data_IF_099026808582
#
_entry.id   IF_099026808582
#
_cell.length_a   1.000
_cell.length_b   1.000
_cell.length_c   1.000
_cell.angle_alpha   90.00
_cell.angle_beta   90.00
_cell.angle_gamma   90.00
#
_symmetry.space_group_name_H-M   'P 1'
#
loop_
_entity.id
_entity.type
_entity.pdbx_description
1 polymer ?
#
# COMPACT_ATOMS: atom_id res chain seq x y z
N UNK A 1 14.71 -2.77 6.65
CA UNK A 1 13.55 -3.19 6.81
C UNK A 1 12.62 -3.80 5.65
N UNK A 2 12.11 -4.43 5.37
CA UNK A 2 11.11 -4.98 3.97
C UNK A 2 10.33 -6.02 3.97
N UNK A 3 9.08 -5.77 3.55
CA UNK A 3 8.22 -6.46 3.26
C UNK A 3 8.36 -7.29 2.37
N UNK A 4 8.00 -8.65 2.03
CA UNK A 4 8.11 -9.36 1.51
C UNK A 4 6.83 -9.68 0.26
N UNK A 5 6.95 -10.43 -0.76
CA UNK A 5 6.07 -10.87 -1.10
C UNK A 5 4.81 -11.64 -0.55
N UNK A 6 5.35 -12.39 0.06
CA UNK A 6 4.83 -13.69 0.89
C UNK A 6 4.17 -12.81 1.75
N UNK A 7 4.55 -11.77 2.05
CA UNK A 7 3.53 -11.14 3.08
C UNK A 7 2.33 -10.13 2.63
N UNK A 8 2.96 -10.03 0.92
CA UNK A 8 1.97 -8.60 0.44
C UNK A 8 1.02 -9.74 0.15
N UNK A 9 0.79 -11.15 -0.32
CA UNK A 9 0.29 -11.75 -1.31
C UNK A 9 -0.83 -12.18 0.03
N UNK A 10 -0.34 -12.47 0.91
CA UNK A 10 -1.62 -13.27 2.34
C UNK A 10 -1.89 -14.51 2.10
N UNK A 11 -1.35 -15.23 0.98
CA UNK A 11 -1.39 -16.74 0.21
C UNK A 11 -2.50 -16.95 -0.67
N UNK A 12 -3.13 -15.36 -1.08
CA UNK A 12 -3.44 -15.03 -2.32
C UNK A 12 -3.83 -15.63 -3.07
N UNK A 13 -1.99 -15.90 -3.85
CA UNK A 13 -1.24 -16.14 -4.80
C UNK A 13 -1.48 -17.51 -5.10
N UNK A 14 -1.44 -18.33 -4.13
CA UNK A 14 -1.82 -19.77 -4.19
C UNK A 14 -3.82 -19.69 -4.15
N UNK A 15 -4.37 -19.58 -3.27
CA UNK A 15 -5.59 -19.83 -2.99
C UNK A 15 -6.14 -19.60 -4.81
N UNK A 16 -5.98 -17.84 -5.21
CA UNK A 16 -6.21 -17.57 -6.20
C UNK A 16 -5.59 -18.02 -7.51
N UNK A 17 -4.64 -18.52 -7.75
CA UNK A 17 -3.29 -18.76 -8.68
C UNK A 17 -3.69 -18.65 -10.22
N UNK A 18 -5.24 -18.95 -10.68
CA UNK A 18 -5.67 -18.74 -11.65
C UNK A 18 -6.12 -17.74 -12.04
N UNK A 19 -6.35 -16.72 -10.75
CA UNK A 19 -6.64 -15.20 -11.53
C UNK A 19 -5.47 -14.24 -11.31
N UNK A 20 -4.13 -14.91 -11.11
CA UNK A 20 -3.33 -14.27 -10.95
C UNK A 20 -2.74 -14.49 -12.19
N UNK A 21 -2.46 -13.20 -12.60
CA UNK A 21 -1.66 -12.62 -14.24
C UNK A 21 -0.14 -12.55 -14.04
N UNK A 22 0.28 -12.26 -15.32
CA UNK A 22 1.66 -11.58 -15.74
C UNK A 22 2.00 -10.11 -14.93
N UNK A 23 0.62 -9.54 -15.39
CA UNK A 23 1.08 -8.26 -15.09
C UNK A 23 0.33 -7.96 -13.59
N UNK A 24 -0.35 -8.46 -12.92
CA UNK A 24 -1.01 -8.55 -11.24
C UNK A 24 0.62 -8.81 -10.81
N UNK A 25 1.27 -10.07 -10.99
CA UNK A 25 2.94 -10.18 -10.40
C UNK A 25 4.01 -9.36 -10.86
N UNK A 26 3.86 -8.53 -11.81
CA UNK A 26 5.08 -7.42 -12.24
C UNK A 26 4.16 -6.34 -11.19
N UNK A 27 2.92 -5.79 -11.35
CA UNK A 27 2.71 -4.82 -10.24
C UNK A 27 3.01 -5.08 -9.25
N UNK A 28 2.60 -6.44 -8.15
CA UNK A 28 2.59 -6.41 -6.78
C UNK A 28 4.34 -6.54 -6.49
N UNK A 29 5.25 -7.05 -7.47
CA UNK A 29 6.90 -6.08 -7.31
C UNK A 29 7.10 -5.39 -7.04
N UNK A 30 6.74 -4.40 -8.24
CA UNK A 30 6.64 -3.17 -8.08
C UNK A 30 6.04 -2.47 -6.93
N UNK A 31 4.80 -2.67 -6.36
CA UNK A 31 4.53 -1.84 -5.52
C UNK A 31 4.70 -2.88 -3.79
N UNK A 32 5.70 -3.44 -3.86
CA UNK A 32 6.19 -4.08 -2.49
C UNK A 32 7.63 -3.17 -2.74
N UNK A 33 8.15 -3.05 -4.15
CA UNK A 33 9.58 -2.23 -4.09
C UNK A 33 9.64 -0.88 -4.12
N UNK A 34 8.46 -0.49 -4.64
CA UNK A 34 8.02 1.38 -3.82
C UNK A 34 7.52 0.92 -2.43
N UNK A 35 6.65 0.43 -1.73
CA UNK A 35 6.51 0.71 -0.45
C UNK A 35 7.96 0.33 0.51
N UNK A 36 8.80 -0.72 0.15
CA UNK A 36 9.98 -0.54 1.08
C UNK A 36 11.35 0.57 0.95
N UNK A 37 11.11 0.99 -0.64
CA UNK A 37 11.70 2.18 -0.56
C UNK A 37 11.16 3.25 0.55
N UNK A 38 9.86 3.48 0.32
CA UNK A 38 9.17 4.38 1.56
C UNK A 38 9.61 4.03 3.29
N UNK A 39 9.12 2.25 3.36
CA UNK A 39 9.72 2.00 5.11
C UNK A 39 10.76 2.64 5.53
N UNK A 40 12.19 2.40 4.08
CA UNK A 40 13.23 2.73 4.89
C UNK A 40 13.26 4.47 4.27
N UNK A 41 12.91 5.07 3.88
CA UNK A 41 12.77 6.74 4.30
C UNK A 41 12.16 6.86 5.60
N UNK A 42 11.04 6.01 5.56
CA UNK A 42 10.14 6.19 7.31
C UNK A 42 11.54 6.54 8.26
N UNK A 43 12.19 5.42 8.35
CA UNK A 43 12.86 4.80 9.13
C UNK A 43 14.26 5.74 9.31
N UNK A 44 14.74 5.94 7.96
CA UNK A 44 15.68 6.72 8.04
C UNK A 44 15.47 8.21 8.98
N UNK A 45 14.22 9.03 8.51
CA UNK A 45 14.35 10.06 9.03
C UNK A 45 13.34 10.16 10.66
N UNK A 46 12.77 8.60 10.98
CA UNK A 46 12.38 8.94 12.36
C UNK A 46 12.91 8.34 13.39
N UNK A 47 13.75 6.77 12.64
CA UNK A 47 14.34 5.59 13.70
C UNK A 47 12.99 4.86 14.05
N UNK A 48 12.22 5.68 13.84
CA UNK A 48 11.13 4.04 13.97
C UNK A 48 11.06 3.22 13.06
N UNK A 49 11.21 1.73 13.83
CA UNK A 49 10.97 0.80 13.17
C UNK A 49 9.17 0.71 12.17
N UNK A 50 8.94 1.26 11.35
CA UNK A 50 7.33 0.74 10.75
C UNK A 50 6.49 -0.31 11.46
N UNK A 51 5.30 -0.87 11.62
CA UNK A 51 5.14 -2.14 11.79
C UNK A 51 5.56 -3.17 10.72
N UNK A 52 5.52 -4.46 10.79
CA UNK A 52 6.42 -5.32 9.40
C UNK A 52 4.99 -5.65 8.93
N UNK A 53 3.75 -5.29 8.80
CA UNK A 53 2.52 -6.05 8.77
C UNK A 53 2.09 -5.42 7.76
N UNK A 54 1.96 -6.50 6.70
CA UNK A 54 1.03 -6.00 5.42
C UNK A 54 -0.27 -6.63 5.68
N UNK A 55 -1.43 -5.54 6.10
CA UNK A 55 -2.82 -5.72 6.09
C UNK A 55 -3.45 -6.13 4.70
N UNK A 56 -3.19 -5.77 3.95
CA UNK A 56 -4.07 -6.36 2.58
C UNK A 56 -2.82 -6.11 1.27
N UNK A 57 -2.59 -6.79 0.57
CA UNK A 57 -1.85 -6.63 -0.59
C UNK A 57 -3.07 -6.51 -1.98
N UNK A 58 -2.90 -7.48 -2.69
CA UNK A 58 -3.45 -8.24 -4.40
C UNK A 58 -4.70 -8.68 -3.73
N UNK A 59 -5.87 -7.97 -4.34
CA UNK A 59 -7.04 -8.88 -3.70
C UNK A 59 -7.54 -8.83 -4.99
N UNK A 60 -8.21 -10.85 -5.45
CA UNK A 60 -8.99 -11.17 -6.32
C UNK A 60 -10.55 -10.36 -6.25
N UNK A 61 -11.07 -10.74 -7.12
CA UNK A 61 -12.36 -9.84 -6.98
C UNK A 61 -13.31 -10.34 -6.25
N UNK A 62 -13.18 -11.69 -6.17
CA UNK A 62 -14.24 -12.00 -4.97
C UNK A 62 -13.75 -11.53 -3.61
N UNK A 63 -12.55 -11.19 -2.94
CA UNK A 63 -12.34 -11.10 -1.69
C UNK A 63 -12.57 -9.48 -1.86
N UNK A 64 -12.10 -8.91 -2.87
CA UNK A 64 -12.53 -6.97 -2.80
C UNK A 64 -13.89 -7.26 -3.12
N UNK A 65 -14.97 -7.87 -3.77
CA UNK A 65 -16.59 -7.85 -3.34
C UNK A 65 -16.67 -7.82 -1.93
N UNK A 66 -16.24 -8.89 -1.51
CA UNK A 66 -16.34 -9.30 -0.17
C UNK A 66 -16.00 -7.96 1.30
N UNK A 67 -14.97 -7.37 0.86
CA UNK A 67 -14.30 -6.24 1.29
C UNK A 67 -14.67 -5.05 1.86
N UNK A 68 -15.61 -4.99 3.23
CA UNK A 68 -16.35 -3.78 3.62
C UNK A 68 -15.97 -2.18 2.22
N UNK A 69 -16.86 -1.69 2.24
CA UNK A 69 -16.49 -0.17 1.33
C UNK A 69 -15.64 -0.74 -0.04
N UNK A 70 -14.87 -1.95 -0.22
CA UNK A 70 -13.85 -1.15 -1.15
C UNK A 70 -14.37 -0.96 -2.75
N UNK A 71 -14.19 -0.18 -3.39
CA UNK A 71 -14.51 0.54 -4.66
C UNK A 71 -14.13 -0.82 -5.41
N UNK A 72 -15.01 -0.20 -6.60
CA UNK A 72 -15.10 -1.49 -7.43
C UNK A 72 -14.23 -1.76 -8.59
N UNK A 73 -13.29 -0.34 -8.78
CA UNK A 73 -11.85 -0.25 -9.72
C UNK A 73 -10.87 0.01 -8.65
N UNK A 74 -10.71 -0.32 -7.51
CA UNK A 74 -9.81 -0.82 -6.32
C UNK A 74 -8.55 -1.27 -7.28
N UNK A 75 -7.40 -0.35 -6.50
CA UNK A 75 -5.77 -0.79 -7.35
C UNK A 75 -5.22 -1.94 -6.26
N UNK A 76 -6.52 -2.52 -5.73
CA UNK A 76 -5.51 -4.06 -4.85
C UNK A 76 -6.03 -4.81 -5.86
N UNK A 77 -6.83 -4.41 -6.95
CA UNK A 77 -6.97 -5.83 -7.89
C UNK A 77 -6.46 -5.75 -8.65
N UNK A 78 -5.72 -4.94 -9.19
CA UNK A 78 -4.28 -5.15 -10.23
C UNK A 78 -3.12 -4.74 -9.65
N UNK A 79 -2.94 -5.51 -8.10
CA UNK A 79 -1.89 -5.05 -7.41
C UNK A 79 -1.15 -4.45 -7.62
N UNK A 80 -1.74 -2.99 -7.79
CA UNK A 80 -1.16 -1.25 -7.43
C UNK A 80 -1.00 -0.88 -6.06
N UNK A 81 -1.52 -1.46 -5.02
CA UNK A 81 -1.71 -1.18 -3.79
C UNK A 81 -1.60 -1.98 -2.72
N UNK A 82 -1.05 -1.46 -1.56
CA UNK A 82 -0.29 -2.22 0.09
C UNK A 82 -1.46 -1.07 0.86
N UNK A 83 -2.16 -1.82 1.65
CA UNK A 83 -2.63 -1.37 3.27
C UNK A 83 -1.59 -2.37 4.48
N UNK A 84 -0.75 -1.11 4.40
CA UNK A 84 0.78 -1.82 5.78
C UNK A 84 -0.46 -1.31 7.08
N UNK A 85 0.06 -2.47 7.93
CA UNK A 85 -0.21 -1.63 9.53
C UNK A 85 0.31 -0.47 9.74
N UNK A 86 -0.76 0.17 10.39
CA UNK A 86 -0.31 1.39 11.34
C UNK A 86 -0.95 1.77 12.37
N UNK A 87 -1.24 0.92 13.24
CA UNK A 87 -1.75 0.45 14.55
C UNK A 87 -1.73 1.65 15.45
N UNK A 88 -0.84 2.29 15.38
CA UNK A 88 -0.50 3.72 15.99
C UNK A 88 -0.40 5.08 15.66
N UNK A 89 -0.70 4.60 13.99
CA UNK A 89 -1.28 5.99 13.21
C UNK A 89 0.14 7.09 12.84
N UNK A 90 1.56 6.03 13.06
CA UNK A 90 2.77 6.96 13.53
C UNK A 90 3.61 7.06 11.40
N UNK A 91 2.87 5.90 10.81
CA UNK A 91 2.97 6.21 9.19
C UNK A 91 2.11 7.23 8.59
N UNK A 92 1.41 7.53 9.04
CA UNK A 92 -0.04 8.41 8.75
C UNK A 92 0.42 9.70 9.16
N UNK A 93 0.74 9.51 9.96
CA UNK A 93 1.61 11.43 11.01
C UNK A 93 2.42 11.56 10.10
N UNK A 94 3.40 10.63 9.70
CA UNK A 94 4.75 11.14 9.23
C UNK A 94 4.27 11.48 7.72
N UNK A 95 3.07 10.73 6.95
CA UNK A 95 2.95 11.23 5.46
C UNK A 95 2.45 12.32 5.52
N UNK A 96 2.19 13.02 7.21
CA UNK A 96 1.64 14.26 6.85
C UNK A 96 2.51 15.91 7.29
N UNK A 97 3.56 15.41 7.07
CA UNK A 97 4.67 16.01 7.56
C UNK A 97 5.97 16.23 6.10
N UNK A 98 6.04 17.47 5.22
CA UNK A 98 6.98 18.00 4.36
C UNK A 98 7.73 16.70 4.19
N UNK A 99 8.55 16.00 5.24
CA UNK A 99 9.64 14.90 4.31
C UNK A 99 8.96 13.72 4.41
N UNK A 100 7.24 13.37 4.43
CA UNK A 100 6.80 12.26 4.55
C UNK A 100 5.87 12.63 3.45
N UNK A 101 5.54 13.73 3.06
CA UNK A 101 5.28 13.97 1.96
C UNK A 101 6.23 13.88 0.17
N UNK A 102 7.03 14.56 0.96
CA UNK A 102 8.66 14.22 0.03
C UNK A 102 8.68 12.89 -0.53
N UNK A 103 9.08 12.17 0.59
CA UNK A 103 9.30 10.59 0.51
C UNK A 103 7.84 9.72 -0.36
N UNK A 104 7.05 10.37 -0.77
CA UNK A 104 5.50 9.83 -1.95
C UNK A 104 6.13 9.87 -2.92
N UNK A 105 6.63 11.14 -3.44
CA UNK A 105 7.15 11.88 -4.75
C UNK A 105 8.06 10.72 -4.57
N UNK A 106 9.70 10.69 -3.87
CA UNK A 106 10.78 10.22 -4.20
C UNK A 106 9.97 8.62 -4.46
N UNK A 107 9.45 8.11 -3.75
CA UNK A 107 8.70 6.08 -3.95
C UNK A 107 8.14 6.27 -5.13
N UNK A 108 7.15 7.09 -6.14
CA UNK A 108 6.76 7.29 -7.00
C UNK A 108 5.09 6.91 -6.12
N UNK A 109 4.69 6.89 -4.99
CA UNK A 109 3.26 7.22 -4.23
C UNK A 109 2.60 7.60 -4.16
N UNK A 110 1.02 7.13 -3.95
CA UNK A 110 0.07 7.81 -3.60
C UNK A 110 -0.98 7.48 -2.33
N UNK A 111 -0.94 7.80 -1.67
CA UNK A 111 -1.36 7.66 -0.04
C UNK A 111 -3.17 8.11 -0.24
N UNK A 112 -4.20 7.26 0.69
CA UNK A 112 -5.21 7.70 1.19
C UNK A 112 -4.53 8.76 2.45
N UNK A 113 -5.84 9.58 2.98
CA UNK A 113 -5.71 10.34 3.88
C UNK A 113 -5.81 9.70 5.22
N UNK A 114 -4.92 9.83 6.70
CA UNK A 114 -5.24 9.13 7.33
C UNK A 114 -6.74 8.98 7.82
N UNK A 115 -7.46 10.08 7.77
CA UNK A 115 -8.84 10.29 8.52
C UNK A 115 -9.79 8.74 7.68
N UNK A 116 -9.28 8.26 6.44
CA UNK A 116 -9.76 7.68 6.00
C UNK A 116 -9.58 6.21 6.25
N UNK A 117 -8.18 5.81 6.63
CA UNK A 117 -7.35 4.62 6.65
C UNK A 117 -6.91 4.80 8.46
N UNK A 118 -8.03 4.87 9.47
CA UNK A 118 -7.59 4.85 11.04
C UNK A 118 -7.14 3.23 11.57
N UNK A 119 -5.52 3.12 11.47
CA UNK A 119 -4.70 2.25 11.85
C UNK A 119 -4.37 1.35 10.26
N UNK A 120 -4.28 2.13 9.75
CA UNK A 120 -3.22 1.14 8.49
C UNK A 120 -3.01 2.63 7.36
N UNK A 121 -1.67 2.02 6.66
CA UNK A 121 -1.48 2.89 5.39
C UNK A 121 -1.76 2.68 4.50
N UNK A 122 -2.70 3.00 3.75
CA UNK A 122 -2.86 2.79 1.90
C UNK A 122 -1.80 3.29 0.91
N UNK A 123 -1.23 2.82 0.82
CA UNK A 123 -0.09 3.27 -0.58
C UNK A 123 -0.47 2.55 -1.89
N UNK A 124 -0.62 3.44 -2.79
CA UNK A 124 -0.74 2.95 -4.20
C UNK A 124 0.70 3.38 -5.22
N UNK A 125 0.61 2.56 -5.82
CA UNK A 125 1.33 3.08 -7.49
C UNK A 125 0.48 3.62 -8.56
N UNK A 126 -0.88 3.64 -8.76
CA UNK A 126 -1.85 4.01 -9.45
C UNK A 126 -2.14 5.63 -8.96
N UNK A 127 -1.54 6.36 -9.93
CA UNK A 127 -1.92 8.03 -10.02
C UNK A 127 -3.16 8.61 -10.22
N UNK A 128 -3.35 9.15 -8.98
CA UNK A 128 -4.83 9.55 -8.72
C UNK A 128 -5.20 10.89 -10.06
N UNK A 129 -6.48 10.85 -10.15
CA UNK A 129 -6.72 11.72 -11.30
C UNK A 129 -6.30 13.22 -10.76
N UNK A 130 -6.32 13.48 -9.84
CA UNK A 130 -6.01 15.01 -9.19
C UNK A 130 -4.59 15.21 -9.03
N UNK A 131 -3.68 14.22 -9.21
CA UNK A 131 -2.35 14.29 -8.73
C UNK A 131 -1.87 13.86 -7.53
N UNK A 132 -2.59 14.54 -6.33
CA UNK A 132 -2.08 14.90 -4.90
C UNK A 132 -1.33 13.67 -4.15
N UNK A 133 -0.37 13.63 -3.82
CA UNK A 133 0.20 12.73 -3.56
C UNK A 133 -0.42 12.06 -2.27
N UNK A 134 -1.34 12.84 -1.18
CA UNK A 134 -2.42 11.92 -0.67
C UNK A 134 -3.77 12.69 -1.08
N UNK A 135 -4.51 11.74 -0.70
CA UNK A 135 -6.13 11.98 -1.35
C UNK A 135 -6.92 10.93 -0.41
N UNK A 136 -8.18 11.73 -0.44
CA UNK A 136 -9.86 11.00 0.21
C UNK A 136 -10.11 9.79 -0.86
N UNK A 137 -10.39 8.17 -0.30
CA UNK A 137 -10.67 7.49 -1.42
C UNK A 137 -12.19 8.04 -2.30
#
# INVERSE_FOLDING_TARGET
>A
MAITLKQYWKNRDVEYANELTPTIMANAKETVRRANLFLKRYHDATGATAPDGVNSGWRPPSVNAATKNAAKNSPHLTAQAVDLSDDVEAIDRWIASPEGLQALVDCDLYAEAPKATPRWAHLQTRAIASGKRVFNP
#
